data_IF_457057101186
#
_entry.id   IF_457057101186
#
_cell.length_a   1.000
_cell.length_b   1.000
_cell.length_c   1.000
_cell.angle_alpha   90.00
_cell.angle_beta   90.00
_cell.angle_gamma   90.00
#
_symmetry.space_group_name_H-M   'P 1'
#
loop_
_entity.id
_entity.type
_entity.pdbx_description
1 polymer ?
#
# COMPACT_ATOMS: atom_id res chain seq x y z
N UNK A 1 5.88 -48.17 31.97
CA UNK A 1 5.43 -49.12 31.02
C UNK A 1 6.02 -48.39 29.44
N UNK A 2 6.94 -48.30 29.22
CA UNK A 2 8.41 -49.19 27.81
C UNK A 2 7.24 -49.50 26.77
N UNK A 3 7.55 -48.37 25.49
CA UNK A 3 8.11 -48.72 24.30
C UNK A 3 8.03 -47.73 23.29
N UNK A 4 9.59 -47.70 23.04
CA UNK A 4 10.35 -48.20 21.75
C UNK A 4 10.03 -48.41 20.63
N UNK A 5 10.23 -47.05 19.78
CA UNK A 5 10.78 -47.44 18.45
C UNK A 5 10.28 -47.88 17.00
N UNK A 6 10.52 -47.87 16.23
CA UNK A 6 10.98 -47.77 15.05
C UNK A 6 11.65 -47.34 14.09
N UNK A 7 13.46 -46.82 13.74
CA UNK A 7 13.71 -46.36 12.86
C UNK A 7 13.86 -47.51 11.76
N UNK A 8 13.25 -47.58 10.69
CA UNK A 8 13.72 -47.59 9.19
C UNK A 8 14.00 -47.01 8.16
N UNK A 9 15.19 -47.35 7.90
CA UNK A 9 16.08 -46.57 7.28
C UNK A 9 15.99 -47.54 5.67
N UNK A 10 15.29 -46.87 4.33
CA UNK A 10 15.29 -47.58 3.47
C UNK A 10 16.50 -46.90 2.46
N UNK A 11 16.97 -47.61 1.93
CA UNK A 11 18.18 -47.12 1.26
C UNK A 11 17.60 -48.32 -0.21
N UNK A 12 17.81 -47.25 -1.15
CA UNK A 12 17.11 -47.67 -2.41
C UNK A 12 18.36 -47.51 -3.12
N UNK A 13 19.67 -48.21 -4.19
CA UNK A 13 20.16 -47.64 -5.49
C UNK A 13 19.55 -47.20 -6.06
N UNK A 14 20.54 -46.71 -7.23
CA UNK A 14 20.58 -46.19 -8.08
C UNK A 14 19.66 -47.40 -9.74
N UNK A 15 19.67 -46.08 -10.56
CA UNK A 15 19.41 -46.38 -12.16
C UNK A 15 19.64 -45.35 -12.48
N UNK A 16 20.94 -45.54 -13.30
CA UNK A 16 21.41 -44.67 -14.70
C UNK A 16 20.39 -45.00 -16.03
N UNK A 17 19.48 -44.09 -15.98
CA UNK A 17 18.95 -44.26 -17.67
C UNK A 17 19.29 -42.86 -18.47
N UNK A 18 20.29 -43.30 -19.33
CA UNK A 18 20.25 -42.06 -20.37
C UNK A 18 19.18 -41.88 -21.39
N UNK A 19 18.42 -40.89 -21.62
CA UNK A 19 17.74 -40.89 -22.63
C UNK A 19 18.20 -39.42 -23.30
N UNK A 20 19.19 -39.69 -24.75
CA UNK A 20 19.39 -38.94 -25.47
C UNK A 20 18.09 -38.65 -26.37
N UNK A 21 17.61 -37.68 -25.53
CA UNK A 21 16.53 -36.48 -26.88
C UNK A 21 16.62 -35.57 -27.50
N UNK A 22 17.28 -35.66 -29.15
CA UNK A 22 17.70 -35.04 -30.52
C UNK A 22 16.16 -34.11 -30.35
N UNK A 23 16.06 -33.02 -30.70
CA UNK A 23 16.05 -32.20 -31.34
C UNK A 23 13.79 -31.93 -31.09
N UNK A 24 13.70 -30.59 -30.22
CA UNK A 24 13.04 -29.46 -31.09
C UNK A 24 13.29 -28.11 -30.46
N UNK A 25 14.31 -27.51 -31.04
CA UNK A 25 14.00 -26.02 -30.32
C UNK A 25 12.92 -25.13 -31.55
N UNK A 26 11.48 -24.95 -30.86
CA UNK A 26 10.92 -23.98 -31.25
C UNK A 26 10.22 -23.44 -30.12
N UNK A 27 10.20 -21.89 -30.06
CA UNK A 27 8.64 -20.95 -29.35
C UNK A 27 9.09 -20.95 -28.05
N UNK A 28 9.62 -20.18 -27.31
CA UNK A 28 9.65 -20.04 -25.96
C UNK A 28 10.25 -18.67 -25.35
N UNK A 29 10.75 -17.58 -26.14
CA UNK A 29 11.24 -16.62 -25.77
C UNK A 29 10.00 -15.32 -25.12
N UNK A 30 8.59 -15.69 -25.21
CA UNK A 30 7.69 -14.47 -24.60
C UNK A 30 7.38 -14.94 -23.05
N UNK A 31 7.60 -15.70 -22.54
CA UNK A 31 6.91 -15.77 -20.99
C UNK A 31 7.96 -15.25 -20.19
N UNK A 32 9.45 -15.26 -20.56
CA UNK A 32 10.19 -14.69 -19.00
C UNK A 32 10.16 -13.21 -19.56
N UNK A 33 9.55 -12.47 -19.99
CA UNK A 33 10.06 -11.14 -20.43
C UNK A 33 8.77 -10.40 -19.43
N UNK A 34 7.72 -10.83 -19.82
CA UNK A 34 6.19 -10.92 -18.79
C UNK A 34 6.51 -10.93 -17.57
N UNK A 35 7.14 -11.67 -16.73
CA UNK A 35 7.81 -12.35 -15.11
C UNK A 35 8.66 -11.03 -14.96
N UNK A 36 9.57 -10.96 -15.51
CA UNK A 36 11.03 -9.68 -15.20
C UNK A 36 10.33 -8.35 -15.21
N UNK A 37 9.53 -8.23 -16.10
CA UNK A 37 8.98 -6.66 -16.15
C UNK A 37 7.90 -6.61 -14.70
N UNK A 38 7.20 -7.47 -14.71
CA UNK A 38 6.26 -7.27 -13.44
C UNK A 38 6.52 -7.11 -12.07
N UNK A 39 7.83 -7.73 -11.95
CA UNK A 39 8.70 -8.13 -10.29
C UNK A 39 9.50 -6.72 -10.48
N UNK A 40 10.03 -6.61 -11.22
CA UNK A 40 10.50 -4.72 -11.36
C UNK A 40 9.98 -4.10 -11.04
N UNK A 41 8.54 -3.66 -11.70
CA UNK A 41 7.57 -2.75 -11.92
C UNK A 41 6.83 -2.94 -9.84
N UNK A 42 6.67 -4.12 -9.57
CA UNK A 42 6.28 -4.13 -7.81
C UNK A 42 7.56 -3.92 -7.21
N UNK A 43 8.64 -4.33 -7.06
CA UNK A 43 9.67 -3.47 -6.62
C UNK A 43 9.99 -2.24 -6.36
N UNK A 44 9.67 -1.82 -7.47
CA UNK A 44 9.76 -0.09 -7.15
C UNK A 44 8.32 0.68 -6.93
N UNK A 45 7.24 0.26 -6.94
CA UNK A 45 6.29 0.41 -6.03
C UNK A 45 5.95 0.29 -4.89
N UNK A 46 6.72 -0.62 -4.15
CA UNK A 46 7.29 -1.20 -2.91
C UNK A 46 8.44 -0.05 -2.39
N UNK A 47 9.11 0.13 -3.47
CA UNK A 47 10.26 1.12 -2.86
C UNK A 47 9.70 2.67 -2.80
N UNK A 48 8.65 2.97 -3.67
CA UNK A 48 8.05 4.56 -3.40
C UNK A 48 7.12 4.64 -2.63
N UNK A 49 6.45 3.68 -2.32
CA UNK A 49 5.57 3.45 -0.97
C UNK A 49 6.15 3.55 0.40
N UNK A 50 7.31 3.06 0.50
CA UNK A 50 8.52 3.16 1.68
C UNK A 50 8.42 4.74 1.70
N UNK A 51 9.33 5.03 0.38
CA UNK A 51 9.70 6.39 0.79
C UNK A 51 8.85 7.91 1.17
N UNK A 52 7.24 7.53 0.86
CA UNK A 52 6.33 8.51 0.83
C UNK A 52 5.83 7.94 2.26
N UNK A 53 6.24 6.51 3.35
CA UNK A 53 6.00 6.88 4.25
C UNK A 53 6.83 6.85 5.32
N UNK A 54 7.76 7.03 5.09
CA UNK A 54 9.13 7.30 5.61
C UNK A 54 9.14 9.14 5.56
N UNK A 55 8.84 9.57 4.96
CA UNK A 55 8.73 11.11 4.90
C UNK A 55 7.50 11.43 5.45
N UNK A 56 6.57 11.11 5.79
CA UNK A 56 5.46 11.20 6.19
C UNK A 56 5.14 10.79 7.68
N UNK A 57 6.13 9.71 7.91
CA UNK A 57 6.67 10.05 9.49
C UNK A 57 7.39 10.82 10.07
N UNK A 58 8.34 11.46 9.75
CA UNK A 58 8.72 12.60 9.73
C UNK A 58 8.31 14.19 10.51
N UNK A 59 6.67 13.73 9.89
CA UNK A 59 5.64 14.95 10.45
C UNK A 59 4.75 14.58 11.10
N UNK A 60 5.24 13.68 12.17
CA UNK A 60 4.37 13.05 13.04
C UNK A 60 4.21 14.54 14.11
N UNK A 61 3.02 14.53 14.43
CA UNK A 61 2.89 15.68 15.61
C UNK A 61 2.58 16.87 15.00
N UNK A 62 3.11 17.21 13.53
CA UNK A 62 2.90 18.31 12.72
C UNK A 62 1.13 18.67 13.24
N UNK A 63 0.56 20.13 13.27
CA UNK A 63 -0.98 20.57 13.55
C UNK A 63 -1.57 20.26 12.01
N UNK A 64 -2.56 19.86 12.81
CA UNK A 64 -3.62 19.88 11.63
C UNK A 64 -4.22 21.29 11.50
N UNK A 65 -4.08 22.41 10.22
CA UNK A 65 -5.10 23.54 9.65
C UNK A 65 -5.89 22.97 9.02
N UNK A 66 -7.58 23.32 8.65
CA UNK A 66 -8.27 22.76 7.40
C UNK A 66 -7.99 23.90 6.52
N UNK A 67 -7.93 23.44 5.19
CA UNK A 67 -7.27 24.72 4.07
C UNK A 67 -6.19 24.84 4.28
N UNK A 68 -5.12 24.29 4.87
CA UNK A 68 -3.94 24.30 4.61
C UNK A 68 -3.27 25.01 3.91
N UNK A 69 -2.43 25.82 2.99
CA UNK A 69 -1.32 25.84 2.29
C UNK A 69 -0.56 25.12 1.76
N UNK A 70 -0.57 24.57 0.76
CA UNK A 70 0.09 23.71 -0.12
C UNK A 70 1.89 24.30 -0.32
N UNK A 71 2.08 25.50 0.21
CA UNK A 71 3.63 25.98 0.37
C UNK A 71 4.18 25.81 1.46
N UNK A 72 3.83 25.31 2.51
CA UNK A 72 4.23 25.14 4.05
C UNK A 72 4.29 23.67 4.49
N UNK A 73 4.91 23.46 4.80
CA UNK A 73 5.35 22.08 6.18
C UNK A 73 4.69 22.44 7.58
N UNK A 74 3.97 23.81 7.86
CA UNK A 74 4.10 24.13 9.68
C UNK A 74 2.82 23.64 9.97
N UNK A 75 1.97 23.08 9.15
CA UNK A 75 0.80 22.43 9.35
C UNK A 75 -0.08 22.20 7.92
N UNK A 76 -0.58 20.83 8.01
CA UNK A 76 -1.50 20.31 6.76
C UNK A 76 -2.95 19.74 7.25
N UNK A 77 -4.11 20.23 6.21
CA UNK A 77 -4.93 18.91 6.21
C UNK A 77 -4.34 17.82 5.60
N UNK A 78 -5.72 17.05 5.31
CA UNK A 78 -5.74 15.68 5.07
C UNK A 78 -4.80 15.29 3.92
N UNK A 79 -5.65 16.10 3.10
CA UNK A 79 -4.86 16.17 1.40
C UNK A 79 -4.07 17.11 1.11
N UNK A 80 -3.65 18.16 2.02
CA UNK A 80 -2.43 19.03 1.82
C UNK A 80 -0.88 17.83 1.94
N UNK A 81 -1.42 17.11 3.22
CA UNK A 81 -0.42 16.57 3.54
C UNK A 81 0.16 14.82 3.03
N UNK A 82 -0.73 14.14 2.05
CA UNK A 82 -1.11 13.46 1.21
C UNK A 82 -0.24 13.96 -0.26
N UNK A 83 -0.31 14.98 -0.42
CA UNK A 83 -0.14 15.67 -1.62
C UNK A 83 1.46 15.60 -1.42
N UNK A 84 2.12 16.55 -0.34
CA UNK A 84 3.23 16.89 -0.03
C UNK A 84 4.15 15.49 0.29
N UNK A 85 3.99 14.64 0.34
CA UNK A 85 4.79 13.49 0.79
C UNK A 85 4.83 12.42 -0.76
N UNK A 86 3.82 12.48 -1.52
CA UNK A 86 3.85 12.06 -2.81
C UNK A 86 3.96 12.52 -3.49
N UNK A 87 4.42 13.81 -4.10
CA UNK A 87 5.31 15.02 -4.24
C UNK A 87 6.70 14.31 -4.32
N UNK A 88 7.34 13.81 -3.54
CA UNK A 88 8.45 13.52 -2.77
C UNK A 88 8.69 11.84 -4.32
N UNK A 89 8.40 11.26 -4.67
CA UNK A 89 8.18 10.48 -5.65
C UNK A 89 7.58 10.45 -6.78
N UNK A 90 7.64 11.67 -6.66
CA UNK A 90 6.73 12.01 -8.74
C UNK A 90 5.59 12.18 -8.76
N UNK A 91 4.93 11.89 -7.73
CA UNK A 91 3.45 11.94 -8.42
C UNK A 91 2.91 12.79 -7.46
N UNK A 92 2.13 13.71 -8.57
CA UNK A 92 1.53 14.72 -8.37
C UNK A 92 -0.04 14.86 -8.15
N UNK A 93 -0.75 14.56 -6.84
CA UNK A 93 -2.12 14.56 -5.91
C UNK A 93 -2.62 16.15 -6.53
N UNK A 94 -4.21 16.06 -6.60
CA UNK A 94 -5.24 17.06 -6.53
C UNK A 94 -5.14 17.78 -5.36
N UNK A 95 -5.53 19.09 -5.22
CA UNK A 95 -5.57 19.87 -3.99
C UNK A 95 -6.53 19.12 -2.68
N UNK A 96 -7.26 18.45 -3.02
CA UNK A 96 -8.86 18.23 -2.42
C UNK A 96 -8.58 16.47 -2.20
N UNK A 97 -8.76 16.32 -0.71
CA UNK A 97 -9.83 14.79 -0.65
C UNK A 97 -10.46 14.18 -1.80
N UNK A 98 -11.55 14.54 -2.17
CA UNK A 98 -13.00 14.68 -3.15
C UNK A 98 -11.94 14.06 -4.37
N UNK A 99 -11.02 15.18 -4.65
CA UNK A 99 -10.38 15.19 -6.24
C UNK A 99 -9.47 14.01 -6.12
N UNK A 100 -8.35 13.50 -4.93
CA UNK A 100 -7.55 12.70 -5.02
C UNK A 100 -8.24 11.33 -5.42
N UNK A 101 -9.60 11.53 -4.78
CA UNK A 101 -10.16 9.92 -4.60
C UNK A 101 -10.88 9.52 -5.91
N UNK A 102 -10.58 10.63 -7.14
CA UNK A 102 -10.85 9.83 -8.92
C UNK A 102 -9.26 9.71 -9.44
N UNK A 103 -8.65 10.05 -8.64
CA UNK A 103 -7.46 9.43 -9.45
C UNK A 103 -6.35 8.00 -9.21
N UNK A 104 -5.81 7.40 -10.10
CA UNK A 104 -5.09 6.30 -10.20
C UNK A 104 -6.24 4.77 -9.67
N UNK A 105 -5.54 3.72 -9.73
CA UNK A 105 -6.31 2.55 -10.08
C UNK A 105 -7.25 2.30 -8.66
N UNK A 106 -8.51 1.89 -8.62
CA UNK A 106 -9.43 1.77 -7.83
C UNK A 106 -8.58 0.35 -7.20
N UNK A 107 -8.98 0.00 -5.77
CA UNK A 107 -8.58 -0.71 -4.92
C UNK A 107 -8.91 -1.30 -3.80
N UNK A 108 -9.76 -2.61 -3.89
CA UNK A 108 -10.74 -3.05 -3.02
C UNK A 108 -10.18 -3.23 -1.20
N UNK A 109 -11.26 -3.52 -0.30
CA UNK A 109 -10.30 -3.28 0.57
C UNK A 109 -9.54 -4.13 1.04
N UNK A 110 -9.73 -5.14 1.30
CA UNK A 110 -9.06 -6.73 0.92
C UNK A 110 -7.74 -6.82 0.51
N UNK A 111 -7.65 -6.38 -0.57
CA UNK A 111 -6.46 -6.14 -1.61
C UNK A 111 -5.34 -4.74 -1.03
N UNK A 112 -6.17 -3.80 -0.02
CA UNK A 112 -5.18 -3.03 0.57
C UNK A 112 -3.49 -3.59 0.37
N UNK A 113 -2.53 -2.75 0.16
CA UNK A 113 -1.18 -2.45 0.04
C UNK A 113 -0.59 -1.02 0.66
N UNK A 114 0.51 -1.02 1.58
CA UNK A 114 1.38 -0.06 1.73
C UNK A 114 1.65 1.28 0.79
N UNK A 115 1.11 2.36 1.16
CA UNK A 115 1.17 3.35 0.02
C UNK A 115 -0.17 3.89 -0.37
N UNK A 116 -1.41 3.16 -0.61
CA UNK A 116 -2.85 2.85 -0.97
C UNK A 116 -3.32 4.67 -0.18
N UNK A 117 -4.11 5.02 -1.46
CA UNK A 117 -4.60 6.16 -0.70
C UNK A 117 -5.86 5.68 -0.01
N UNK A 118 -6.27 5.67 0.78
CA UNK A 118 -7.79 5.25 1.77
C UNK A 118 -8.50 6.84 2.25
N UNK A 119 -9.90 6.37 1.80
CA UNK A 119 -11.03 7.84 1.49
C UNK A 119 -12.09 7.56 2.48
N UNK A 120 -12.13 8.64 3.40
CA UNK A 120 -13.81 8.21 4.26
C UNK A 120 -14.49 9.66 4.43
N UNK A 121 -15.88 9.39 4.42
CA UNK A 121 -17.04 10.58 4.65
C UNK A 121 -16.52 10.68 6.52
N UNK A 122 -15.90 11.66 7.18
CA UNK A 122 -15.79 11.83 8.71
C UNK A 122 -15.69 13.48 8.80
N UNK A 123 -15.90 13.44 9.94
CA UNK A 123 -15.95 14.80 10.84
C UNK A 123 -17.56 15.73 10.08
N UNK A 124 -17.73 16.91 10.21
CA UNK A 124 -18.80 17.52 10.45
C UNK A 124 -19.33 18.15 8.88
N UNK A 125 -18.56 17.51 8.32
CA UNK A 125 -18.77 18.23 6.46
C UNK A 125 -19.13 16.41 6.07
N UNK A 126 -19.35 15.25 6.88
CA UNK A 126 -20.02 13.93 6.10
C UNK A 126 -21.29 13.83 5.99
N UNK A 127 -21.54 13.30 4.92
CA UNK A 127 -22.97 12.47 4.91
C UNK A 127 -23.24 11.13 4.94
N UNK A 128 -21.84 10.63 5.01
CA UNK A 128 -22.33 8.94 5.10
C UNK A 128 -21.20 8.51 3.04
N UNK A 129 -21.44 9.40 1.91
CA UNK A 129 -21.22 9.23 1.11
C UNK A 129 -19.70 10.02 0.53
N UNK A 130 -20.21 11.46 0.61
CA UNK A 130 -18.81 12.26 0.37
C UNK A 130 -17.73 12.37 0.96
N UNK A 131 -16.65 12.22 0.01
CA UNK A 131 -15.27 11.95 0.64
C UNK A 131 -14.83 13.29 0.99
N UNK A 132 -14.59 13.44 2.46
CA UNK A 132 -14.29 14.47 3.03
C UNK A 132 -12.74 14.31 4.19
N UNK A 133 -12.13 12.96 3.94
CA UNK A 133 -11.09 12.98 4.36
C UNK A 133 -10.05 11.82 3.80
N UNK A 134 -8.88 11.75 3.70
CA UNK A 134 -7.60 10.86 3.17
C UNK A 134 -7.21 10.49 3.90
N UNK A 135 -6.80 9.15 3.74
CA UNK A 135 -5.28 8.55 4.84
C UNK A 135 -4.66 8.16 3.69
N UNK A 136 -3.04 7.49 4.26
CA UNK A 136 -2.10 6.64 3.83
C UNK A 136 -2.41 5.09 4.15
N UNK A 137 -2.94 4.30 3.51
CA UNK A 137 -2.23 2.94 3.92
C UNK A 137 -1.13 2.65 4.32
N UNK A 138 -0.46 2.24 5.79
CA UNK A 138 0.78 1.74 5.75
C UNK A 138 0.96 0.23 6.03
N UNK A 139 0.13 -0.10 5.56
CA UNK A 139 0.43 -1.72 6.22
C UNK A 139 -0.31 -2.39 7.06
N UNK A 140 -0.31 -3.49 7.79
CA UNK A 140 -1.05 -4.35 9.24
C UNK A 140 -1.74 -3.77 9.56
N UNK A 141 -3.50 -2.52 8.57
CA UNK A 141 -4.62 -2.03 9.32
C UNK A 141 -4.26 -0.63 9.85
N UNK A 142 -3.28 -0.02 9.36
CA UNK A 142 -2.47 1.37 10.13
C UNK A 142 -3.10 2.39 8.66
N UNK A 143 -3.12 3.88 9.23
CA UNK A 143 -3.10 4.45 8.35
C UNK A 143 -2.35 5.81 9.23
N UNK A 144 -1.51 6.14 8.10
CA UNK A 144 -0.90 7.89 8.10
C UNK A 144 -1.38 8.83 7.64
N UNK A 145 -1.95 9.88 8.69
CA UNK A 145 -2.88 10.80 8.12
C UNK A 145 -2.91 12.16 8.81
N UNK A 146 -3.35 13.11 8.84
CA UNK A 146 -3.65 14.28 9.84
C UNK A 146 -4.80 15.02 9.89
N UNK A 147 -5.67 14.70 11.10
CA UNK A 147 -6.87 15.30 11.42
C UNK A 147 -6.81 16.21 13.07
N UNK A 148 -7.25 16.97 13.30
CA UNK A 148 -7.48 17.64 14.78
C UNK A 148 -6.20 17.44 15.75
N UNK A 149 -6.48 17.53 17.01
CA UNK A 149 -5.26 17.08 17.57
C UNK A 149 -5.03 15.33 17.35
N UNK A 150 -3.50 15.04 17.72
CA UNK A 150 -2.43 15.74 17.62
C UNK A 150 -1.75 15.97 16.18
N UNK A 151 -2.46 16.38 15.19
CA UNK A 151 -2.03 16.38 14.01
C UNK A 151 -1.78 14.97 12.94
N UNK A 152 -0.50 15.28 12.03
CA UNK A 152 -0.35 13.94 12.17
C UNK A 152 0.09 13.06 12.67
N UNK A 153 -0.47 11.65 12.31
CA UNK A 153 -0.48 10.57 13.44
C UNK A 153 -0.57 9.21 13.32
N UNK A 154 -0.66 8.09 13.73
CA UNK A 154 -1.27 7.08 13.07
C UNK A 154 -2.51 6.13 13.83
N UNK A 155 -3.70 6.01 13.06
CA UNK A 155 -4.49 5.19 13.09
C UNK A 155 -4.77 3.86 12.95
N UNK A 156 -5.81 2.94 13.72
CA UNK A 156 -6.25 2.03 12.63
C UNK A 156 -7.59 1.62 12.04
N UNK A 157 -7.19 1.56 11.19
CA UNK A 157 -8.23 1.14 9.79
C UNK A 157 -9.52 0.59 10.16
N UNK A 158 -9.08 -0.61 11.31
CA UNK A 158 -10.31 -1.87 11.68
C UNK A 158 -11.06 -1.18 12.97
N UNK A 159 -10.99 -0.10 13.04
CA UNK A 159 -11.36 0.37 14.27
C UNK A 159 -12.23 1.97 14.31
N UNK A 160 -13.51 1.89 14.82
CA UNK A 160 -13.89 2.91 15.23
C UNK A 160 -14.36 4.01 14.39
N UNK A 161 -14.22 5.07 14.34
CA UNK A 161 -14.42 6.61 13.38
C UNK A 161 -13.89 6.08 11.27
N UNK A 162 -12.92 5.51 11.26
CA UNK A 162 -12.19 5.08 10.26
C UNK A 162 -12.66 3.84 9.66
N UNK A 163 -13.49 2.80 10.86
CA UNK A 163 -14.14 1.24 9.91
C UNK A 163 -15.16 1.93 9.32
N UNK A 164 -16.35 2.59 10.42
CA UNK A 164 -17.35 3.00 9.75
C UNK A 164 -17.51 3.78 8.74
N UNK A 165 -16.59 4.83 8.32
CA UNK A 165 -16.30 5.63 7.70
C UNK A 165 -15.59 5.69 6.42
N UNK A 166 -15.20 4.45 6.52
CA UNK A 166 -14.64 4.27 5.07
C UNK A 166 -15.74 4.12 3.84
N UNK A 167 -14.73 4.70 2.80
CA UNK A 167 -15.48 4.50 1.26
C UNK A 167 -15.20 3.48 0.74
N UNK A 168 -13.74 4.01 -0.02
CA UNK A 168 -12.80 3.57 -0.87
C UNK A 168 -11.22 3.68 -0.42
N UNK A 169 -10.62 2.93 -2.13
CA UNK A 169 -8.77 3.47 -1.65
C UNK A 169 -8.66 3.00 -3.30
N UNK A 170 -7.82 4.11 -3.75
CA UNK A 170 -7.06 4.30 -5.06
C UNK A 170 -5.74 4.26 -4.78
N UNK A 171 -4.91 2.94 -5.77
CA UNK A 171 -3.54 2.99 -5.93
C UNK A 171 -3.21 4.01 -7.03
N UNK A 172 -2.44 4.89 -6.56
CA UNK A 172 -1.03 6.20 -7.50
C UNK A 172 0.05 6.29 -7.73
N UNK A 173 1.04 4.55 -6.85
CA UNK A 173 2.20 4.15 -7.10
C UNK A 173 2.50 2.97 -7.92
#
# INVERSE_FOLDING_TARGET
>A
MRNHNRFQKVLTLGVCATITFSGFFAAGASAVNAASSSVTAQATATSKAQKVINLGKKFMGVPYKFGAATNTTRNFDCSTFTKYVFKSVGVTLPRTSAQQSKVGKFVSRANLKAGDLVFFSSGSRANGHNVTHVAIYIGGGKLLHTYGKPGVTISNLNKGNWDRTYLKARRVI
#
